data_IF_279954417131
#
_entry.id   IF_279954417131
#
_cell.length_a   1.000
_cell.length_b   1.000
_cell.length_c   1.000
_cell.angle_alpha   90.00
_cell.angle_beta   90.00
_cell.angle_gamma   90.00
#
_symmetry.space_group_name_H-M   'P 1'
#
loop_
_entity.id
_entity.type
_entity.pdbx_description
1 polymer ?
#
# COMPACT_ATOMS: atom_id res chain seq x y z
N UNK A 1 -18.79 3.05 -20.00
CA UNK A 1 -18.01 1.84 -20.54
C UNK A 1 -17.40 1.29 -19.38
N UNK A 2 -18.09 0.24 -18.39
CA UNK A 2 -17.28 -0.85 -17.41
C UNK A 2 -16.03 -1.62 -18.17
N UNK A 3 -14.89 -1.20 -17.34
CA UNK A 3 -13.91 -1.69 -17.73
C UNK A 3 -14.32 -3.49 -17.15
N UNK A 4 -13.95 -4.44 -18.16
CA UNK A 4 -13.86 -5.85 -17.88
C UNK A 4 -13.14 -6.34 -16.67
N UNK A 5 -12.38 -6.05 -16.22
CA UNK A 5 -11.66 -5.83 -14.76
C UNK A 5 -11.91 -5.09 -13.66
N UNK A 6 -12.00 -5.43 -12.20
CA UNK A 6 -11.86 -4.45 -11.29
C UNK A 6 -10.93 -3.50 -11.41
N UNK A 7 -10.88 -2.68 -11.01
CA UNK A 7 -10.05 -1.79 -11.07
C UNK A 7 -9.21 -1.16 -9.34
N UNK A 8 -8.25 -1.28 -8.95
CA UNK A 8 -7.79 -0.75 -7.63
C UNK A 8 -7.41 0.85 -7.61
N UNK A 9 -7.67 1.96 -6.66
CA UNK A 9 -7.06 2.60 -6.79
C UNK A 9 -5.80 3.15 -6.02
N UNK A 10 -4.87 3.83 -6.27
CA UNK A 10 -3.53 3.81 -5.41
C UNK A 10 -4.45 5.47 -4.42
N UNK A 11 -5.25 5.51 -3.27
CA UNK A 11 -5.70 6.22 -2.84
C UNK A 11 -4.82 7.53 -2.33
N UNK A 12 -3.57 7.27 -2.18
CA UNK A 12 -2.91 8.56 -1.91
C UNK A 12 -3.18 9.62 -2.80
N UNK A 13 -2.47 9.07 -4.39
CA UNK A 13 -2.52 10.22 -5.03
C UNK A 13 -3.83 10.46 -5.51
N UNK A 14 -4.61 9.18 -5.80
CA UNK A 14 -5.71 10.07 -6.46
C UNK A 14 -7.04 10.37 -5.99
N UNK A 15 -7.02 10.53 -4.26
CA UNK A 15 -7.69 11.43 -3.50
C UNK A 15 -7.27 11.97 -2.67
N UNK A 16 -6.08 12.76 -2.78
CA UNK A 16 -5.11 13.51 -1.82
C UNK A 16 -5.88 14.57 -0.98
N UNK A 17 -6.53 15.55 -1.80
CA UNK A 17 -7.94 16.51 -1.81
C UNK A 17 -8.59 15.77 -0.68
N UNK A 18 -8.77 14.86 -0.40
CA UNK A 18 -9.90 13.77 0.62
C UNK A 18 -9.38 14.31 1.79
N UNK A 19 -8.28 14.09 2.50
CA UNK A 19 -7.84 14.28 3.72
C UNK A 19 -7.03 13.33 4.20
N UNK A 20 -6.97 12.65 5.29
CA UNK A 20 -6.08 11.27 5.47
C UNK A 20 -6.78 9.97 5.69
N UNK A 21 -5.78 9.20 4.77
CA UNK A 21 -6.08 7.82 4.20
C UNK A 21 -7.80 6.88 4.41
N UNK A 22 -8.02 6.92 5.45
CA UNK A 22 -9.31 6.75 5.87
C UNK A 22 -10.23 7.22 5.21
N UNK A 23 -10.41 8.79 5.12
CA UNK A 23 -11.46 9.35 4.86
C UNK A 23 -10.95 9.54 2.71
N UNK A 24 -9.82 9.19 2.27
CA UNK A 24 -9.70 8.67 0.94
C UNK A 24 -9.89 7.30 0.80
N UNK A 25 -10.24 6.33 1.38
CA UNK A 25 -10.96 5.62 0.93
C UNK A 25 -12.28 5.76 0.79
N UNK A 26 -13.20 6.49 1.71
CA UNK A 26 -14.64 6.92 1.60
C UNK A 26 -14.71 7.39 0.63
N UNK A 27 -13.89 7.91 0.04
CA UNK A 27 -13.90 9.11 -1.26
C UNK A 27 -13.56 8.28 -2.63
N UNK A 28 -12.85 7.09 -2.56
CA UNK A 28 -12.82 6.25 -3.43
C UNK A 28 -13.92 5.55 -4.33
N UNK A 29 -14.69 4.86 -2.23
CA UNK A 29 -15.22 4.33 -2.31
C UNK A 29 -16.45 4.74 -2.97
N UNK A 30 -16.93 6.16 -3.01
CA UNK A 30 -18.13 7.51 -3.22
C UNK A 30 -17.86 7.51 -5.12
N UNK A 31 -16.17 7.10 -5.21
CA UNK A 31 -16.09 7.53 -6.56
C UNK A 31 -16.47 5.99 -7.79
N UNK A 32 -17.14 4.89 -7.21
CA UNK A 32 -17.43 3.83 -7.74
C UNK A 32 -16.37 2.45 -7.31
N UNK A 33 -14.79 2.80 -6.83
CA UNK A 33 -13.98 2.18 -6.91
C UNK A 33 -14.28 0.90 -5.76
N UNK A 34 -13.93 -0.37 -5.78
CA UNK A 34 -14.16 -1.77 -5.05
C UNK A 34 -13.00 -2.05 -4.47
N UNK A 35 -11.98 -1.88 -4.91
CA UNK A 35 -10.40 -1.62 -4.46
C UNK A 35 -9.72 -0.51 -4.26
N UNK A 36 -8.32 -0.62 -3.31
CA UNK A 36 -7.80 0.36 -2.84
C UNK A 36 -6.47 -0.23 -2.58
N UNK A 37 -5.45 0.62 -3.09
CA UNK A 37 -4.11 0.11 -2.57
C UNK A 37 -3.01 1.56 -2.36
N UNK A 38 -2.20 1.81 -1.34
CA UNK A 38 -1.55 2.84 -0.75
C UNK A 38 0.01 2.23 -0.59
N UNK A 39 0.89 3.37 -0.18
CA UNK A 39 2.42 3.26 -0.33
C UNK A 39 2.88 3.25 1.00
N UNK A 40 3.51 2.13 1.19
CA UNK A 40 4.18 2.31 3.10
C UNK A 40 3.52 1.89 3.91
N UNK A 41 3.55 1.25 5.06
CA UNK A 41 2.59 1.22 5.94
C UNK A 41 2.71 1.50 7.21
N UNK A 42 4.05 1.22 7.48
CA UNK A 42 4.57 1.21 9.47
C UNK A 42 4.50 2.43 10.23
N UNK A 43 4.55 3.78 9.20
CA UNK A 43 4.21 4.82 10.43
C UNK A 43 2.93 5.39 9.83
N UNK A 44 1.88 4.56 9.23
CA UNK A 44 0.28 5.16 9.12
C UNK A 44 -0.89 4.44 10.27
N UNK A 45 -2.10 5.18 10.23
CA UNK A 45 -2.89 4.74 11.41
C UNK A 45 -3.39 3.63 10.72
N UNK A 46 -3.06 1.95 11.32
CA UNK A 46 -3.62 1.39 10.25
C UNK A 46 -4.67 0.89 11.15
N UNK A 47 -5.41 1.07 11.98
CA UNK A 47 -6.44 0.71 12.88
C UNK A 47 -7.29 1.67 12.18
N UNK A 48 -7.33 2.58 12.26
CA UNK A 48 -7.71 3.86 11.24
C UNK A 48 -8.33 3.48 9.45
N UNK A 49 -7.31 3.19 9.09
CA UNK A 49 -7.33 2.17 7.49
C UNK A 49 -7.92 0.76 7.92
N UNK A 50 -7.81 0.10 8.54
CA UNK A 50 -9.24 -1.27 8.37
C UNK A 50 -10.26 -0.94 9.32
N UNK A 51 -10.51 0.11 9.79
CA UNK A 51 -11.64 0.71 9.84
C UNK A 51 -12.93 1.01 8.93
N UNK A 52 -12.04 1.89 7.90
CA UNK A 52 -12.30 2.57 7.13
C UNK A 52 -13.00 1.46 5.89
N UNK A 53 -11.96 0.35 5.56
CA UNK A 53 -11.65 -0.73 4.78
C UNK A 53 -13.06 -1.60 4.89
N UNK A 54 -13.23 -1.48 6.40
CA UNK A 54 -14.46 -2.37 7.09
C UNK A 54 -16.30 -1.91 6.51
N UNK A 55 -16.22 -0.56 6.66
CA UNK A 55 -17.09 0.20 6.69
C UNK A 55 -17.39 0.43 4.97
N UNK A 56 -16.25 0.52 4.22
CA UNK A 56 -16.80 0.91 3.22
C UNK A 56 -17.05 -0.61 2.31
N UNK A 57 -16.54 -1.36 2.88
CA UNK A 57 -16.36 -3.18 2.21
C UNK A 57 -15.56 -3.01 1.00
N UNK A 58 -14.56 -1.99 0.85
CA UNK A 58 -13.21 -1.86 -0.05
C UNK A 58 -12.26 -3.22 0.27
N UNK A 59 -11.68 -3.86 -0.88
CA UNK A 59 -10.53 -4.55 -0.62
C UNK A 59 -9.12 -4.20 -0.67
N UNK A 60 -8.78 -3.74 0.11
CA UNK A 60 -7.20 -3.54 -0.08
C UNK A 60 -6.32 -4.67 -1.10
N UNK A 61 -5.88 -4.45 -2.12
CA UNK A 61 -4.95 -5.42 -2.66
C UNK A 61 -3.46 -5.22 -2.71
N UNK A 62 -3.53 -3.93 -2.31
CA UNK A 62 -1.22 -4.49 -1.95
C UNK A 62 -1.40 -2.90 -1.22
N UNK A 63 0.05 -2.84 -0.38
CA UNK A 63 0.49 -1.88 -0.30
C UNK A 63 2.16 -1.89 -1.23
N UNK A 64 2.17 -0.36 -1.32
CA UNK A 64 3.08 -0.01 -2.69
C UNK A 64 4.53 0.57 -1.83
N UNK A 65 5.37 -0.26 -2.35
CA UNK A 65 6.64 -0.33 -1.54
C UNK A 65 6.80 -0.34 0.09
N UNK A 66 7.62 -0.65 0.76
CA UNK A 66 8.14 -0.80 1.84
C UNK A 66 9.41 -1.83 2.19
N UNK A 67 10.55 -1.13 2.60
CA UNK A 67 10.99 0.39 2.35
C UNK A 67 10.70 1.29 1.21
N UNK A 68 10.45 2.03 1.45
CA UNK A 68 10.95 3.32 0.53
C UNK A 68 12.57 3.53 1.18
N UNK A 69 13.56 2.92 0.10
CA UNK A 69 14.94 3.22 -0.22
C UNK A 69 15.18 3.94 -1.43
N UNK A 70 16.19 5.03 -1.29
CA UNK A 70 16.73 6.01 -2.61
C UNK A 70 17.93 4.64 -2.98
N UNK A 71 17.53 4.00 -4.12
CA UNK A 71 19.09 2.96 -4.69
C UNK A 71 19.93 3.89 -5.22
N UNK A 72 20.02 5.07 -5.43
CA UNK A 72 21.20 5.67 -5.91
C UNK A 72 22.09 6.73 -4.54
N UNK A 73 21.60 6.23 -3.43
CA UNK A 73 22.26 7.03 -2.16
C UNK A 73 23.02 5.31 -1.20
N UNK A 74 24.15 5.40 -1.64
CA UNK A 74 24.62 3.92 -1.03
C UNK A 74 24.56 3.78 0.15
N UNK A 75 24.51 4.30 0.94
CA UNK A 75 24.07 4.13 2.23
C UNK A 75 22.74 3.22 2.42
N UNK A 76 21.82 4.13 1.72
CA UNK A 76 20.22 3.25 1.83
C UNK A 76 20.40 2.67 0.78
N UNK A 77 21.06 1.83 0.02
CA UNK A 77 21.74 0.59 -0.81
C UNK A 77 22.17 -0.13 0.37
N UNK A 78 23.02 -0.34 0.90
CA UNK A 78 23.56 -0.87 2.10
C UNK A 78 22.96 -1.36 2.95
N UNK A 79 21.27 -0.26 3.29
CA UNK A 79 20.58 -0.94 3.97
C UNK A 79 19.34 -1.92 3.84
N UNK A 80 19.27 -1.70 2.35
CA UNK A 80 18.34 -2.42 1.30
C UNK A 80 18.70 -3.71 0.98
N UNK A 81 20.26 -4.15 0.86
CA UNK A 81 20.55 -4.90 0.77
C UNK A 81 20.85 -6.19 1.76
N UNK A 82 20.58 -5.11 3.00
CA UNK A 82 20.50 -5.92 4.50
C UNK A 82 19.47 -6.39 5.02
N UNK A 83 18.21 -5.34 5.02
CA UNK A 83 16.62 -5.57 4.43
C UNK A 83 16.35 -6.88 3.75
N UNK A 84 16.51 -6.69 2.38
CA UNK A 84 16.13 -8.19 1.79
C UNK A 84 16.95 -9.48 2.06
N UNK A 85 18.46 -9.28 2.40
CA UNK A 85 18.88 -10.42 3.46
C UNK A 85 18.19 -11.19 4.03
N UNK A 86 17.51 -10.18 5.30
CA UNK A 86 16.47 -10.61 6.35
C UNK A 86 15.14 -11.24 6.00
N UNK A 87 14.59 -10.54 4.50
CA UNK A 87 13.58 -11.23 3.74
C UNK A 87 13.32 -12.50 3.46
N UNK A 88 14.78 -12.49 2.79
CA UNK A 88 14.93 -14.15 1.73
C UNK A 88 15.71 -15.16 2.92
N UNK A 89 16.11 -14.80 4.03
CA UNK A 89 16.29 -15.76 4.64
C UNK A 89 16.05 -16.00 6.45
N UNK A 90 15.10 -15.32 6.26
CA UNK A 90 13.81 -15.42 7.33
C UNK A 90 12.67 -16.30 7.08
N UNK A 91 12.56 -16.46 5.94
CA UNK A 91 11.19 -17.37 5.45
C UNK A 91 11.41 -18.48 4.40
N UNK A 92 12.50 -18.86 4.75
CA UNK A 92 13.10 -20.43 3.83
C UNK A 92 12.24 -20.17 2.08
N UNK A 93 12.57 -19.00 1.64
CA UNK A 93 11.96 -19.15 0.34
C UNK A 93 13.08 -19.64 -0.98
N UNK A 94 14.66 -20.06 -0.32
CA UNK A 94 14.97 -20.60 -1.20
C UNK A 94 14.66 -22.08 -0.87
N UNK A 95 14.36 -23.33 -1.38
CA UNK A 95 14.49 -24.10 -1.93
C UNK A 95 15.93 -24.43 -2.32
N UNK A 96 16.88 -25.45 -1.43
CA UNK A 96 18.17 -25.87 -2.77
C UNK A 96 17.91 -26.62 -4.03
#
# INVERSE_FOLDING_TARGET
MTAPYQLSSCIEWQFADAGELDARLHAAKAAGFAMAEFHLWRDKPVDAIAGALSETGMRLTGICVDPALKLEDRAEWDKWQELQGQLFFREGLVND
#
